data_IF_569618495280
#
_entry.id   IF_569618495280
#
_cell.length_a   1.000
_cell.length_b   1.000
_cell.length_c   1.000
_cell.angle_alpha   90.00
_cell.angle_beta   90.00
_cell.angle_gamma   90.00
#
_symmetry.space_group_name_H-M   'P 1'
#
loop_
_entity.id
_entity.type
_entity.pdbx_description
1 polymer ?
#
# COMPACT_ATOMS: atom_id res chain seq x y z
N UNK A 1 -14.71 -0.63 -0.75
CA UNK A 1 -14.85 -1.16 0.07
C UNK A 1 -13.53 -1.15 1.05
N UNK A 2 -13.88 -0.45 2.33
CA UNK A 2 -12.17 -0.34 3.30
C UNK A 2 -11.84 -1.60 3.37
N UNK A 3 -10.76 -2.01 3.26
CA UNK A 3 -10.27 -3.19 3.08
C UNK A 3 -9.04 -2.75 4.45
N UNK A 4 -9.11 -4.42 5.29
CA UNK A 4 -7.58 -4.01 6.88
C UNK A 4 -6.43 -3.74 5.41
N UNK A 5 -5.75 -2.93 6.23
CA UNK A 5 -4.65 -2.21 5.36
C UNK A 5 -3.51 -3.70 5.45
N UNK A 6 -2.79 -3.74 4.46
CA UNK A 6 -2.13 -4.33 3.64
C UNK A 6 -0.81 -4.14 2.79
N UNK A 7 0.19 -4.95 2.62
CA UNK A 7 1.22 -4.35 2.16
C UNK A 7 0.78 -4.90 0.94
N UNK A 8 1.30 -4.13 -0.25
CA UNK A 8 1.34 -4.30 -2.05
C UNK A 8 1.83 -3.54 -3.11
N UNK A 9 2.62 -4.08 -3.88
CA UNK A 9 3.49 -3.20 -5.13
C UNK A 9 2.70 -2.66 -5.74
N UNK A 10 2.67 -1.36 -5.51
CA UNK A 10 2.13 -0.67 -6.35
C UNK A 10 2.89 0.51 -6.97
N UNK A 11 3.05 1.57 -8.15
CA UNK A 11 3.73 2.52 -8.63
C UNK A 11 5.23 1.75 -8.62
N UNK A 12 6.22 0.71 -8.65
CA UNK A 12 6.91 0.40 -8.61
C UNK A 12 7.59 0.46 -6.96
N UNK A 13 6.84 0.82 -6.31
CA UNK A 13 7.08 0.33 -4.48
C UNK A 13 6.27 -0.44 -3.77
N UNK A 14 6.35 -0.58 -2.25
CA UNK A 14 5.48 -1.60 -1.66
C UNK A 14 4.70 -0.09 -0.93
N UNK A 15 3.43 -0.28 -0.74
CA UNK A 15 2.45 0.71 -0.24
C UNK A 15 1.64 -0.10 0.32
N UNK A 16 1.08 0.10 1.74
CA UNK A 16 0.09 -0.15 2.02
C UNK A 16 -1.14 0.49 1.37
N UNK A 17 -1.99 -0.96 1.19
CA UNK A 17 -3.53 -0.54 0.48
C UNK A 17 -4.28 -0.54 1.56
N UNK A 18 -5.21 0.50 1.88
CA UNK A 18 -6.30 0.94 2.53
C UNK A 18 -7.62 0.85 1.90
N UNK A 19 -7.74 0.99 0.58
CA UNK A 19 -9.05 0.67 -0.44
C UNK A 19 -8.64 0.30 -2.02
N UNK A 20 -9.51 -0.88 -1.89
CA UNK A 20 -9.79 -0.94 -3.81
C UNK A 20 -10.83 -0.37 -4.22
N UNK A 21 -10.96 0.14 -5.76
CA UNK A 21 -11.81 1.05 -6.25
C UNK A 21 -11.93 0.47 -7.22
N UNK A 22 -13.37 0.54 -7.94
CA UNK A 22 -13.61 0.21 -9.26
C UNK A 22 -12.51 0.52 -10.31
N UNK A 23 -12.47 -0.18 -11.24
CA UNK A 23 -11.12 -0.07 -12.40
C UNK A 23 -9.80 -0.84 -11.74
N UNK A 24 -9.82 -1.56 -10.72
CA UNK A 24 -8.57 -1.56 -10.52
C UNK A 24 -7.46 0.10 -9.88
N UNK A 25 -7.92 0.48 -9.51
CA UNK A 25 -7.42 1.54 -8.92
C UNK A 25 -7.28 1.34 -7.10
N UNK A 26 -5.93 1.71 -6.10
CA UNK A 26 -5.57 1.19 -5.29
C UNK A 26 -5.50 2.72 -4.22
N UNK A 27 -6.08 3.13 -3.14
CA UNK A 27 -6.04 3.76 -2.14
C UNK A 27 -4.97 3.36 -1.07
N UNK A 28 -3.81 4.24 -1.77
CA UNK A 28 -2.92 4.18 -0.33
C UNK A 28 -2.68 4.90 0.88
N UNK A 29 -2.20 4.05 2.05
CA UNK A 29 -1.94 4.41 3.42
C UNK A 29 -0.98 5.60 3.23
N UNK A 30 -0.70 6.39 2.63
CA UNK A 30 0.27 7.73 1.70
C UNK A 30 -0.57 8.36 1.30
N UNK A 31 -2.23 8.02 0.81
CA UNK A 31 -3.10 9.32 0.60
C UNK A 31 -2.92 9.30 -1.23
N UNK A 32 -2.20 8.23 -2.19
CA UNK A 32 -1.58 8.44 -3.06
C UNK A 32 -3.20 7.37 -4.02
N UNK A 33 -3.50 7.42 -4.95
CA UNK A 33 -4.38 6.67 -5.53
C UNK A 33 -3.58 6.12 -6.80
N UNK A 34 -3.52 4.66 -6.85
CA UNK A 34 -2.31 3.96 -7.76
C UNK A 34 -3.10 3.00 -8.44
N UNK A 35 -2.38 2.90 -9.84
CA UNK A 35 -3.10 1.75 -10.96
C UNK A 35 -1.62 0.60 -10.93
N UNK A 36 -1.88 -0.68 -10.41
CA UNK A 36 -0.62 -1.59 -10.55
C UNK A 36 -0.55 -2.23 -12.08
N UNK A 37 0.30 -2.14 -12.66
CA UNK A 37 0.71 -2.66 -13.61
C UNK A 37 1.58 -3.81 -13.87
N UNK A 38 1.95 -4.02 -15.29
CA UNK A 38 2.69 -5.38 -14.94
C UNK A 38 4.06 -5.46 -15.06
N UNK A 39 4.74 -4.08 -14.65
CA UNK A 39 6.08 -4.30 -14.15
C UNK A 39 5.95 -3.79 -12.55
N UNK A 40 4.76 -3.92 -11.98
CA UNK A 40 4.60 -3.98 -10.41
C UNK A 40 4.40 -5.55 -9.94
N UNK A 41 4.10 -6.53 -10.94
CA UNK A 41 3.57 -7.74 -10.87
C UNK A 41 5.19 -8.60 -11.08
N UNK A 42 6.18 -7.23 -11.73
CA UNK A 42 7.61 -8.46 -12.16
C UNK A 42 9.14 -7.82 -11.29
N UNK A 43 8.64 -7.00 -10.33
CA UNK A 43 9.40 -6.71 -9.48
C UNK A 43 9.98 -7.82 -8.68
N UNK A 44 11.04 -8.00 -8.23
CA UNK A 44 11.42 -8.58 -7.49
C UNK A 44 12.22 -8.36 -6.15
N UNK A 45 12.30 -7.03 -5.72
CA UNK A 45 12.66 -6.60 -4.74
C UNK A 45 11.98 -5.12 -4.58
N UNK A 46 10.87 -4.60 -4.87
CA UNK A 46 10.44 -3.63 -4.76
C UNK A 46 11.05 -2.85 -3.66
N UNK A 47 10.91 -1.11 -3.36
CA UNK A 47 11.64 -0.30 -2.55
C UNK A 47 10.23 0.18 -1.82
N UNK A 48 10.50 0.01 -0.01
CA UNK A 48 9.29 0.43 0.61
C UNK A 48 8.94 1.80 0.57
N UNK A 49 7.72 2.33 -0.18
CA UNK A 49 6.88 3.99 0.26
C UNK A 49 7.85 4.15 1.57
N UNK A 50 8.96 4.97 1.71
CA UNK A 50 8.84 5.76 2.89
C UNK A 50 7.55 6.48 4.09
N UNK A 51 7.03 7.04 3.00
CA UNK A 51 5.80 7.57 3.70
C UNK A 51 4.70 6.30 4.55
N UNK A 52 4.50 5.46 3.82
CA UNK A 52 3.97 4.19 4.30
C UNK A 52 4.39 3.23 5.37
N UNK A 53 5.94 3.33 5.06
CA UNK A 53 6.88 2.82 6.37
C UNK A 53 6.85 3.98 7.93
N UNK A 54 6.80 5.14 7.92
CA UNK A 54 6.45 5.89 8.71
C UNK A 54 5.08 5.67 9.87
N UNK A 55 4.17 5.52 8.73
CA UNK A 55 2.77 5.54 9.67
C UNK A 55 1.91 3.98 9.76
N UNK A 56 2.81 3.03 8.92
CA UNK A 56 2.34 1.74 9.24
C UNK A 56 3.37 0.70 9.61
N UNK A 57 3.32 -0.24 10.41
CA UNK A 57 4.44 -1.25 10.63
C UNK A 57 4.07 -2.36 9.86
N UNK A 58 5.07 -3.09 9.61
CA UNK A 58 5.50 -4.19 8.37
C UNK A 58 4.35 -5.08 8.71
N UNK A 59 4.05 -5.26 10.16
CA UNK A 59 3.49 -6.18 10.86
C UNK A 59 1.45 -5.94 10.25
N UNK A 60 1.93 -4.91 10.07
CA UNK A 60 0.00 -4.67 9.96
C UNK A 60 -0.75 -4.93 8.84
N UNK A 61 -1.13 -6.52 8.83
CA UNK A 61 -1.73 -7.11 7.93
C UNK A 61 -2.96 -7.69 8.38
N UNK A 62 -3.91 -6.76 9.37
CA UNK A 62 -4.96 -7.02 9.81
C UNK A 62 -5.60 -6.01 10.50
N UNK A 63 -4.88 -4.89 11.14
CA UNK A 63 -5.56 -3.83 12.37
C UNK A 63 -4.51 -2.95 11.83
N UNK A 64 -5.02 -1.94 10.89
CA UNK A 64 -4.46 -0.05 11.27
C UNK A 64 -4.60 -0.14 13.03
N UNK A 65 -3.59 0.04 13.68
CA UNK A 65 -3.28 0.67 14.46
C UNK A 65 -2.71 1.60 13.92
N UNK A 66 -2.57 2.79 13.06
CA UNK A 66 -2.14 3.84 12.79
C UNK A 66 -1.30 4.31 14.18
N UNK A 67 -0.03 4.38 14.30
CA UNK A 67 1.05 4.63 14.95
C UNK A 67 0.38 5.87 15.89
N UNK A 68 -0.03 6.11 17.11
CA UNK A 68 -0.33 7.12 17.51
C UNK A 68 0.74 7.78 17.73
N UNK A 69 0.71 9.07 17.68
CA UNK A 69 2.34 9.79 17.72
C UNK A 69 2.94 9.88 19.15
#
# INVERSE_FOLDING_TARGET
MKSPPRWRVAAQQRHVLVEERDGGAMLTGCGFLVWPNAYDARMVDPPICITCRYLYSEDDTGRADVRSP
#
